data_IF_652913779822
#
_entry.id   IF_652913779822
#
_cell.length_a   1.000
_cell.length_b   1.000
_cell.length_c   1.000
_cell.angle_alpha   90.00
_cell.angle_beta   90.00
_cell.angle_gamma   90.00
#
_symmetry.space_group_name_H-M   'P 1'
#
loop_
_entity.id
_entity.type
_entity.pdbx_description
1 polymer ?
#
# COMPACT_ATOMS: atom_id res chain seq x y z
N UNK A 1 4.90 -1.34 14.95
CA UNK A 1 4.16 0.18 14.86
C UNK A 1 2.46 0.08 14.43
N UNK A 2 1.79 0.70 15.14
CA UNK A 2 0.32 1.13 14.99
C UNK A 2 0.28 3.07 14.37
N UNK A 3 -0.93 3.19 13.39
CA UNK A 3 -1.22 4.33 13.01
C UNK A 3 -1.43 5.25 14.43
N UNK A 4 -2.31 4.98 15.35
CA UNK A 4 -2.81 5.44 16.41
C UNK A 4 -1.26 5.76 18.00
N UNK A 5 -0.59 4.97 17.11
CA UNK A 5 1.00 5.34 18.28
C UNK A 5 1.84 6.38 17.55
N UNK A 6 1.59 6.97 17.10
CA UNK A 6 2.45 7.79 15.82
C UNK A 6 1.96 9.43 16.82
N UNK A 7 2.92 10.29 17.07
CA UNK A 7 3.13 11.73 17.35
C UNK A 7 2.24 12.42 16.87
N UNK A 8 1.20 13.90 17.62
CA UNK A 8 0.66 14.57 16.43
C UNK A 8 1.24 15.11 15.97
N UNK A 9 2.46 15.48 16.20
CA UNK A 9 3.71 16.43 15.52
C UNK A 9 3.77 15.44 13.89
N UNK A 10 3.97 14.06 13.76
CA UNK A 10 4.01 13.19 12.93
C UNK A 10 2.39 13.54 11.85
N UNK A 11 1.44 13.39 12.45
CA UNK A 11 0.85 13.48 11.77
C UNK A 11 0.41 15.09 11.38
N UNK A 12 0.91 15.66 12.18
CA UNK A 12 0.26 16.63 11.82
C UNK A 12 1.48 17.18 10.39
N UNK A 13 2.71 17.18 10.19
CA UNK A 13 3.69 17.35 9.20
C UNK A 13 4.08 16.18 7.69
N UNK A 14 3.07 15.03 8.48
CA UNK A 14 2.42 14.36 7.29
C UNK A 14 1.32 15.01 6.12
N UNK A 15 0.33 15.26 7.01
CA UNK A 15 -1.26 15.82 6.37
C UNK A 15 -0.42 17.19 5.77
N UNK A 16 0.81 17.57 5.72
CA UNK A 16 1.09 18.82 4.99
C UNK A 16 0.56 19.05 3.41
N UNK A 17 0.24 20.17 2.69
CA UNK A 17 -0.61 19.99 1.60
C UNK A 17 0.90 19.51 0.60
N UNK A 18 2.15 20.28 0.55
CA UNK A 18 3.48 19.77 0.17
C UNK A 18 3.40 17.77 0.12
N UNK A 19 3.04 17.03 1.02
CA UNK A 19 3.33 15.70 1.13
C UNK A 19 2.00 14.99 0.67
N UNK A 20 1.91 15.17 -0.57
CA UNK A 20 0.98 14.45 -1.73
C UNK A 20 1.56 12.86 -1.59
N UNK A 21 1.09 12.07 -2.08
CA UNK A 21 1.13 10.45 -2.72
C UNK A 21 0.59 11.04 -4.38
N UNK A 22 1.32 9.85 -5.02
CA UNK A 22 0.09 9.54 -6.28
C UNK A 22 -0.88 8.52 -5.78
N UNK A 23 -1.58 8.75 -5.75
CA UNK A 23 -3.10 7.84 -5.81
C UNK A 23 -3.19 7.41 -7.46
N UNK A 24 -3.59 6.03 -7.59
CA UNK A 24 -4.09 5.73 -9.07
C UNK A 24 -5.39 4.90 -8.78
N UNK A 25 -6.07 5.56 -8.97
CA UNK A 25 -7.45 4.66 -8.73
C UNK A 25 -7.45 3.05 -9.33
N UNK A 26 -7.76 1.86 -8.52
CA UNK A 26 -7.70 0.89 -9.17
C UNK A 26 -8.85 0.69 -10.43
N UNK A 27 -9.73 1.24 -10.48
CA UNK A 27 -10.95 0.90 -11.56
C UNK A 27 -10.18 1.09 -12.44
N UNK A 28 -9.57 -0.15 -13.52
CA UNK A 28 -8.72 -0.33 -14.65
C UNK A 28 -9.39 0.70 -15.69
N UNK A 29 -9.87 1.82 -16.15
CA UNK A 29 -10.08 2.59 -17.05
C UNK A 29 -9.87 4.28 -16.61
N UNK A 30 -9.66 4.36 -15.25
CA UNK A 30 -9.98 5.62 -14.80
C UNK A 30 -8.18 6.08 -14.96
N UNK A 31 -7.84 6.55 -16.48
CA UNK A 31 -6.90 7.63 -16.59
C UNK A 31 -6.52 8.52 -15.85
N UNK A 32 -7.37 8.94 -14.31
CA UNK A 32 -6.79 9.84 -13.70
C UNK A 32 -5.60 9.22 -12.58
N UNK A 33 -3.97 10.24 -13.10
CA UNK A 33 -3.71 9.87 -11.60
C UNK A 33 -4.18 11.03 -11.01
N UNK A 34 -4.59 11.07 -9.45
CA UNK A 34 -5.23 11.74 -8.58
C UNK A 34 -3.99 12.30 -7.55
N UNK A 35 -3.44 13.48 -7.12
CA UNK A 35 -2.55 13.55 -6.23
C UNK A 35 -3.70 14.13 -5.10
N UNK A 36 -3.17 13.06 -4.12
CA UNK A 36 -3.76 12.77 -2.78
C UNK A 36 -2.90 13.29 -1.45
N UNK A 37 -3.32 13.58 -0.58
CA UNK A 37 -2.82 14.12 0.68
C UNK A 37 -3.07 13.29 1.95
N UNK A 38 -2.06 12.98 2.28
CA UNK A 38 -1.89 12.14 3.78
C UNK A 38 -3.06 12.55 4.84
N UNK A 39 -3.62 13.45 4.45
CA UNK A 39 -4.91 13.41 5.56
C UNK A 39 -5.62 12.75 5.33
N UNK A 40 -6.01 12.50 3.92
CA UNK A 40 -7.26 11.43 3.44
C UNK A 40 -7.32 10.30 4.02
N UNK A 41 -5.74 9.77 4.57
CA UNK A 41 -5.46 8.21 4.92
C UNK A 41 -5.28 8.56 6.21
N UNK A 42 -4.75 9.23 6.87
CA UNK A 42 -4.39 9.14 7.97
C UNK A 42 -5.34 9.64 9.37
N UNK A 43 -6.54 10.58 8.94
CA UNK A 43 -7.66 11.13 9.57
C UNK A 43 -8.94 10.82 8.84
N UNK A 44 -10.09 10.24 9.71
CA UNK A 44 -11.45 10.40 9.51
C UNK A 44 -11.44 11.84 9.04
N UNK A 45 -12.61 11.88 8.11
CA UNK A 45 -13.01 13.54 7.91
C UNK A 45 -14.21 13.41 8.67
N UNK A 46 -14.14 15.01 9.44
CA UNK A 46 -15.41 15.13 10.08
C UNK A 46 -16.62 15.23 9.62
N UNK A 47 -17.02 15.31 8.20
CA UNK A 47 -18.13 15.18 6.86
C UNK A 47 -17.42 14.51 6.03
N UNK A 48 -18.43 13.31 5.96
CA UNK A 48 -17.76 12.01 4.45
C UNK A 48 -19.27 11.90 4.21
N UNK A 49 -19.11 11.70 2.80
CA UNK A 49 -20.29 10.95 2.22
C UNK A 49 -20.78 9.42 1.74
N UNK A 50 -19.85 8.79 2.67
CA UNK A 50 -19.46 7.48 3.04
C UNK A 50 -19.00 7.43 3.88
N UNK A 51 -19.83 6.13 5.04
CA UNK A 51 -19.07 5.74 6.18
C UNK A 51 -17.98 5.38 6.11
N UNK A 52 -16.68 6.12 7.02
CA UNK A 52 -15.77 5.62 7.14
C UNK A 52 -15.70 5.62 8.18
N UNK A 53 -14.67 4.49 9.00
CA UNK A 53 -14.46 3.65 10.06
C UNK A 53 -12.76 3.34 10.10
N UNK A 54 -12.72 3.08 11.39
CA UNK A 54 -10.69 2.85 11.43
C UNK A 54 -10.35 2.24 10.52
N UNK A 55 -10.77 1.58 10.27
CA UNK A 55 -10.39 0.22 9.14
C UNK A 55 -10.01 1.13 7.68
N UNK A 56 -10.88 2.22 7.45
CA UNK A 56 -11.08 2.72 6.39
C UNK A 56 -9.66 3.88 6.23
N UNK A 57 -8.51 3.83 7.63
CA UNK A 57 -7.44 5.02 7.12
C UNK A 57 -6.83 3.36 6.91
N UNK A 58 -5.14 4.45 6.45
CA UNK A 58 -3.88 3.75 6.41
C UNK A 58 -3.08 3.37 8.01
N UNK A 59 -2.77 1.95 7.34
CA UNK A 59 -1.90 1.41 8.39
C UNK A 59 -0.49 0.71 8.47
N UNK A 60 0.57 0.71 9.47
CA UNK A 60 1.73 -0.29 9.02
C UNK A 60 1.48 -1.45 8.46
N UNK A 61 2.01 -2.11 7.43
CA UNK A 61 2.79 -3.30 6.89
C UNK A 61 4.05 -3.05 8.04
N UNK A 62 4.21 -4.80 8.41
CA UNK A 62 5.75 -4.89 8.40
C UNK A 62 5.96 -5.75 7.12
N UNK A 63 7.54 -5.03 6.74
CA UNK A 63 8.01 -6.10 5.45
C UNK A 63 9.33 -6.34 5.77
N UNK A 64 10.00 -7.66 6.18
CA UNK A 64 11.04 -7.85 6.41
C UNK A 64 11.69 -7.22 7.36
N UNK A 65 10.94 -7.00 8.52
CA UNK A 65 10.79 -6.34 9.73
C UNK A 65 11.15 -4.80 9.83
N UNK A 66 10.74 -4.18 8.49
CA UNK A 66 10.71 -2.52 8.23
C UNK A 66 8.97 -2.29 8.31
N UNK A 67 8.69 -1.09 9.18
CA UNK A 67 7.57 -0.78 9.26
C UNK A 67 6.95 0.32 7.81
N UNK A 68 6.59 0.01 6.96
CA UNK A 68 5.96 0.47 5.92
C UNK A 68 4.51 1.11 5.86
N UNK A 69 4.26 2.60 6.21
CA UNK A 69 2.99 3.14 6.02
C UNK A 69 2.51 3.06 4.32
N UNK A 70 1.61 2.43 3.83
CA UNK A 70 0.92 2.72 2.47
C UNK A 70 0.00 3.48 2.71
N UNK A 71 -0.57 4.19 1.54
CA UNK A 71 -1.66 5.06 1.66
C UNK A 71 -3.14 4.01 1.23
N UNK A 72 -2.92 2.80 1.78
CA UNK A 72 -3.88 1.59 1.79
C UNK A 72 -5.18 1.38 3.15
N UNK A 73 -6.23 1.74 2.76
CA UNK A 73 -6.92 1.12 4.05
C UNK A 73 -6.50 -0.39 4.79
N UNK A 74 -6.45 -0.52 6.46
CA UNK A 74 -6.22 -1.22 7.23
C UNK A 74 -7.05 -2.70 6.54
N UNK A 75 -8.59 -2.62 6.12
CA UNK A 75 -8.89 -3.50 5.41
C UNK A 75 -8.68 -4.18 3.95
N UNK A 76 -7.41 -3.47 3.08
CA UNK A 76 -6.85 -4.02 2.08
C UNK A 76 -5.31 -5.07 2.13
N UNK A 77 -4.70 -4.84 3.84
CA UNK A 77 -3.64 -5.40 4.24
C UNK A 77 -3.35 -6.78 4.00
N UNK A 78 -4.97 -7.56 4.36
CA UNK A 78 -4.79 -9.40 4.37
C UNK A 78 -4.68 -9.27 3.16
N UNK A 79 -4.78 -8.75 2.20
CA UNK A 79 -4.68 -9.47 0.50
C UNK A 79 -3.58 -8.51 -0.21
N UNK A 80 -2.58 -7.77 0.66
CA UNK A 80 -1.31 -7.32 0.29
C UNK A 80 0.11 -8.28 0.63
N UNK A 81 0.55 -8.74 -0.64
CA UNK A 81 1.85 -9.34 -0.36
C UNK A 81 2.85 -9.28 -1.10
N UNK A 82 4.18 -8.55 -0.42
CA UNK A 82 5.14 -8.54 -0.75
C UNK A 82 5.93 -9.62 -1.59
N UNK A 83 6.21 -9.10 -2.87
CA UNK A 83 7.11 -10.39 -4.21
C UNK A 83 8.31 -9.75 -3.76
N UNK A 84 8.84 -8.84 -3.85
CA UNK A 84 10.39 -8.55 -3.74
C UNK A 84 10.43 -6.81 -3.05
N UNK A 85 11.76 -6.65 -2.18
CA UNK A 85 12.19 -5.60 -1.77
C UNK A 85 13.26 -5.77 -2.16
N UNK A 86 13.63 -3.95 -2.30
CA UNK A 86 14.45 -3.89 -3.13
C UNK A 86 14.88 -2.49 -1.94
N UNK A 87 16.08 -2.58 -0.83
CA UNK A 87 16.70 -1.25 -0.08
C UNK A 87 17.20 -0.57 -1.47
N UNK A 88 17.69 0.88 -1.35
CA UNK A 88 18.59 1.54 -1.94
C UNK A 88 20.08 1.04 -1.07
N UNK A 89 21.05 1.55 -1.82
CA UNK A 89 22.18 1.34 -1.14
C UNK A 89 22.27 2.24 0.48
N UNK A 90 21.69 3.34 0.16
CA UNK A 90 21.89 3.94 1.74
C UNK A 90 20.76 3.72 2.82
N UNK A 91 19.98 2.66 2.34
CA UNK A 91 18.34 2.23 3.09
C UNK A 91 17.54 3.38 3.28
N UNK A 92 17.96 4.61 2.60
CA UNK A 92 16.42 5.72 2.91
C UNK A 92 15.49 5.37 1.87
N UNK A 93 15.61 4.45 1.11
CA UNK A 93 14.51 4.49 0.06
C UNK A 93 14.42 2.31 0.21
N UNK A 94 12.89 2.12 -0.64
CA UNK A 94 11.83 1.56 -0.66
C UNK A 94 11.61 0.87 -1.99
N UNK A 95 12.30 -0.40 -3.30
CA UNK A 95 11.35 -0.45 -4.34
C UNK A 95 10.85 -1.54 -3.64
N UNK A 96 9.08 -1.58 -3.65
CA UNK A 96 8.41 -3.12 -2.77
C UNK A 96 7.72 -3.31 -4.48
N UNK A 97 7.89 -4.81 -4.69
CA UNK A 97 6.66 -5.00 -6.01
C UNK A 97 5.65 -5.86 -4.90
N UNK A 98 4.81 -5.85 -5.17
CA UNK A 98 3.74 -6.13 -4.24
C UNK A 98 2.15 -7.20 -5.07
N UNK A 99 1.80 -8.09 -4.60
CA UNK A 99 0.63 -8.62 -5.18
C UNK A 99 -0.34 -8.24 -3.97
N UNK A 100 -1.68 -7.67 -4.71
CA UNK A 100 -2.22 -7.09 -4.17
C UNK A 100 -3.88 -7.44 -4.68
N UNK A 101 -4.26 -8.24 -4.01
CA UNK A 101 -5.64 -8.97 -4.83
C UNK A 101 -7.39 -8.58 -4.30
N UNK A 102 -6.99 -7.00 -3.31
CA UNK A 102 -8.14 -6.89 -2.58
C UNK A 102 -9.35 -6.67 -3.15
N UNK A 103 -9.18 -5.58 -4.65
CA UNK A 103 -10.16 -6.38 -5.67
C UNK A 103 -10.73 -7.49 -6.67
N UNK A 104 -11.24 -8.36 -5.57
CA UNK A 104 -11.12 -10.46 -6.17
C UNK A 104 -11.68 -9.98 -7.17
N UNK A 105 -12.65 -9.28 -7.83
CA UNK A 105 -13.59 -9.45 -9.06
C UNK A 105 -12.46 -9.29 -10.55
N UNK A 106 -11.38 -8.86 -10.10
CA UNK A 106 -10.05 -8.50 -11.19
C UNK A 106 -9.47 -9.82 -10.96
N UNK A 107 -9.09 -10.47 -10.03
CA UNK A 107 -8.25 -11.19 -9.71
C UNK A 107 -8.90 -12.94 -9.40
N UNK A 108 -9.47 -13.32 -10.54
CA UNK A 108 -10.25 -14.48 -10.79
C UNK A 108 -9.61 -15.92 -11.06
N UNK A 109 -8.59 -16.16 -11.70
CA UNK A 109 -7.91 -16.71 -11.88
C UNK A 109 -6.21 -17.22 -11.75
N UNK A 110 -5.45 -17.82 -11.64
CA UNK A 110 -4.29 -17.68 -11.42
C UNK A 110 -2.75 -16.66 -12.14
N UNK A 111 -3.74 -16.67 -13.86
CA UNK A 111 -2.68 -15.86 -14.64
C UNK A 111 -2.71 -14.56 -14.27
N UNK A 112 -4.01 -14.47 -13.70
CA UNK A 112 -4.51 -12.74 -13.33
C UNK A 112 -3.54 -12.49 -12.18
N UNK A 113 -2.46 -13.16 -11.51
CA UNK A 113 -0.90 -12.85 -10.70
C UNK A 113 -0.12 -11.99 -11.62
N UNK A 114 0.23 -11.94 -12.70
CA UNK A 114 0.99 -11.08 -13.51
C UNK A 114 0.45 -9.74 -13.53
N UNK A 115 -0.49 -9.55 -13.10
CA UNK A 115 -0.96 -7.97 -12.57
C UNK A 115 -0.82 -7.88 -11.22
N UNK A 116 0.79 -7.10 -10.92
CA UNK A 116 1.59 -6.22 -9.49
C UNK A 116 1.37 -4.59 -9.89
N UNK A 117 1.75 -4.56 -8.30
CA UNK A 117 1.51 -2.95 -8.02
C UNK A 117 3.20 -2.60 -7.46
N UNK A 118 3.52 -1.48 -7.32
CA UNK A 118 4.57 -1.10 -7.61
C UNK A 118 4.99 0.23 -6.28
N UNK A 119 5.29 -0.04 -5.26
CA UNK A 119 5.56 1.24 -3.99
C UNK A 119 6.64 1.40 -3.99
N UNK A 120 7.21 3.11 -3.65
CA UNK A 120 8.33 3.26 -3.45
C UNK A 120 7.87 4.48 -2.10
N UNK A 121 9.06 3.68 -1.05
CA UNK A 121 8.74 3.87 0.06
C UNK A 121 10.13 4.36 0.90
N UNK A 122 10.33 6.00 1.20
CA UNK A 122 11.07 7.04 1.41
C UNK A 122 11.35 6.58 3.52
N UNK A 123 12.69 7.01 3.79
CA UNK A 123 12.19 6.98 5.05
C UNK A 123 11.96 8.31 5.50
N UNK A 124 11.45 8.03 6.84
CA UNK A 124 10.70 8.83 7.57
C UNK A 124 11.21 8.83 8.93
N UNK A 125 12.46 9.96 8.81
CA UNK A 125 13.10 9.98 10.46
C UNK A 125 12.92 11.32 11.53
N UNK A 126 11.87 12.01 11.26
CA UNK A 126 11.08 13.28 12.22
C UNK A 126 10.87 12.83 13.38
N UNK A 127 10.61 13.45 14.53
CA UNK A 127 9.71 13.23 15.43
C UNK A 127 9.95 12.27 16.22
N UNK A 128 11.84 11.91 16.19
CA UNK A 128 12.05 10.49 16.62
C UNK A 128 11.40 8.97 16.37
N UNK A 129 10.29 9.19 14.90
CA UNK A 129 10.19 7.78 14.29
C UNK A 129 10.57 7.56 13.52
N UNK A 130 11.15 6.61 13.21
CA UNK A 130 11.71 5.59 12.00
C UNK A 130 10.61 4.28 11.31
N UNK A 131 10.22 4.75 10.45
CA UNK A 131 9.60 4.23 8.93
C UNK A 131 9.41 4.33 7.91
N UNK A 132 8.93 3.66 7.00
CA UNK A 132 8.95 4.08 5.76
C UNK A 132 7.89 4.72 5.04
N UNK A 133 7.17 5.74 4.54
CA UNK A 133 6.54 6.64 3.76
C UNK A 133 6.37 6.08 2.50
N UNK A 134 5.02 5.29 2.11
CA UNK A 134 4.95 4.76 0.69
C UNK A 134 4.22 5.84 -0.59
N UNK A 135 4.72 6.26 -1.01
CA UNK A 135 3.99 6.15 -2.23
C UNK A 135 3.26 4.69 -3.63
N UNK A 136 2.52 4.50 -3.51
CA UNK A 136 1.74 3.70 -4.03
C UNK A 136 0.99 3.26 -5.42
N UNK A 137 1.65 2.43 -6.19
CA UNK A 137 1.16 3.24 -7.81
C UNK A 137 0.48 1.67 -8.49
N UNK A 138 -0.50 1.83 -9.23
CA UNK A 138 -0.95 0.73 -9.71
C UNK A 138 -0.40 0.10 -11.11
N UNK A 139 -0.44 -1.04 -11.13
CA UNK A 139 0.18 -1.37 -11.87
C UNK A 139 1.54 -1.92 -12.37
N UNK A 140 2.34 -3.28 -11.69
CA UNK A 140 3.37 -3.99 -12.56
C UNK A 140 3.28 -5.21 -13.07
N UNK A 141 3.98 -5.31 -14.30
CA UNK A 141 3.76 -6.72 -14.66
C UNK A 141 5.16 -7.34 -14.02
N UNK A 142 4.69 -8.55 -13.37
CA UNK A 142 5.40 -9.18 -13.18
C UNK A 142 5.86 -10.08 -14.27
N UNK A 143 7.22 -10.68 -13.76
CA UNK A 143 8.04 -11.54 -14.99
C UNK A 143 9.16 -12.34 -14.44
N UNK A 144 9.40 -13.48 -15.04
CA UNK A 144 9.81 -14.35 -14.36
C UNK A 144 9.60 -15.27 -13.27
N UNK A 145 10.56 -15.10 -12.08
CA UNK A 145 10.35 -15.48 -10.80
C UNK A 145 9.80 -14.62 -9.81
N UNK A 146 9.42 -13.31 -10.09
CA UNK A 146 8.16 -12.25 -9.78
C UNK A 146 7.03 -12.95 -9.73
N UNK A 147 6.77 -13.22 -11.13
CA UNK A 147 5.33 -13.75 -11.54
C UNK A 147 4.96 -15.01 -11.40
N UNK A 148 6.35 -15.85 -11.06
CA UNK A 148 6.14 -17.89 -10.19
C UNK A 148 5.46 -17.12 -8.88
N UNK A 149 5.97 -16.69 -8.11
CA UNK A 149 5.75 -16.06 -6.68
C UNK A 149 4.37 -15.44 -6.79
N UNK A 150 4.37 -14.48 -7.77
CA UNK A 150 2.66 -13.98 -7.58
C UNK A 150 1.43 -14.99 -8.07
N UNK A 151 1.92 -16.13 -8.74
CA UNK A 151 0.72 -17.24 -9.08
C UNK A 151 0.91 -18.24 -8.05
N UNK A 152 1.93 -18.59 -7.37
CA UNK A 152 1.51 -19.34 -5.95
C UNK A 152 0.49 -18.57 -5.29
N UNK A 153 0.86 -17.26 -4.56
CA UNK A 153 -0.05 -16.56 -3.90
C UNK A 153 -0.91 -16.79 -3.81
N UNK A 154 -1.59 -15.94 -5.34
CA UNK A 154 -2.88 -15.86 -5.88
C UNK A 154 -3.41 -16.91 -5.99
N UNK A 155 -2.89 -17.66 -6.09
CA UNK A 155 -3.43 -19.20 -6.16
C UNK A 155 -4.07 -19.93 -4.97
N UNK A 156 -3.17 -19.90 -3.71
CA UNK A 156 -3.31 -20.20 -2.40
C UNK A 156 -4.56 -18.93 -1.97
N UNK A 157 -4.85 -17.79 -2.24
CA UNK A 157 -6.03 -16.65 -2.31
C UNK A 157 -6.45 -17.16 -2.67
N UNK A 158 -7.54 -17.79 -3.68
CA UNK A 158 -8.30 -18.35 -4.76
C UNK A 158 -8.65 -19.67 -3.87
N UNK A 159 -7.89 -20.39 -3.93
CA UNK A 159 -8.55 -21.69 -3.20
C UNK A 159 -9.13 -21.17 -2.05
N UNK A 160 -8.64 -20.72 -0.70
CA UNK A 160 -9.05 -19.92 0.19
C UNK A 160 -9.94 -19.28 0.18
N UNK A 161 -10.46 -19.05 -0.57
CA UNK A 161 -11.63 -18.08 -1.28
C UNK A 161 -13.07 -18.92 -1.62
N UNK A 162 -12.84 -20.49 -1.95
CA UNK A 162 -13.52 -21.28 -2.90
C UNK A 162 -14.23 -22.34 -0.90
N UNK A 163 -13.32 -22.10 -0.43
CA UNK A 163 -13.90 -23.02 0.81
C UNK A 163 -14.78 -22.02 1.68
#
# INVERSE_FOLDING_TARGET
MKLADLPQAVLDDLCQEQQWRLDIDPGFDSKHEFWMAWHHFLKLPEESYFPRDEDSLAEFLTVEGRFVLLPVPRSHHTDIHPIRVIPSADQQTLTLFLQDAYHRDWFTQASDARYGFLAIADRYQKFGCDFYLASYYHFSYFVGRDYEAAVEILTQTLERRAE
#
